data_IF_186007622276
#
_entry.id   IF_186007622276
#
_cell.length_a   1.000
_cell.length_b   1.000
_cell.length_c   1.000
_cell.angle_alpha   90.00
_cell.angle_beta   90.00
_cell.angle_gamma   90.00
#
_symmetry.space_group_name_H-M   'P 1'
#
loop_
_entity.id
_entity.type
_entity.pdbx_description
1 polymer ?
#
# COMPACT_ATOMS: atom_id res chain seq x y z
N UNK A 1 19.05 31.32 -14.54
CA UNK A 1 18.93 29.72 -14.15
C UNK A 1 19.15 29.02 -15.71
N UNK A 2 19.83 27.94 -15.38
CA UNK A 2 19.78 27.27 -16.89
C UNK A 2 18.97 26.48 -17.26
N UNK A 3 18.38 26.57 -18.30
CA UNK A 3 17.15 25.43 -18.54
C UNK A 3 17.71 23.77 -18.59
N UNK A 4 18.77 23.72 -19.06
CA UNK A 4 19.43 22.15 -19.25
C UNK A 4 19.37 21.57 -17.42
N UNK A 5 19.91 22.70 -16.33
CA UNK A 5 19.49 22.41 -15.23
C UNK A 5 18.44 22.03 -14.59
N UNK A 6 17.59 22.96 -15.08
CA UNK A 6 15.89 22.60 -14.68
C UNK A 6 15.81 21.55 -15.33
N UNK A 7 15.94 20.91 -16.29
CA UNK A 7 15.23 20.05 -17.19
C UNK A 7 16.17 18.31 -16.46
N UNK A 8 17.16 18.78 -16.36
CA UNK A 8 18.60 17.58 -15.59
C UNK A 8 17.79 17.20 -13.70
N UNK A 9 17.61 18.78 -13.29
CA UNK A 9 16.83 18.32 -11.84
C UNK A 9 15.28 17.49 -12.46
N UNK A 10 14.57 17.54 -13.39
CA UNK A 10 13.32 17.21 -13.47
C UNK A 10 13.49 15.95 -13.48
N UNK A 11 14.20 15.41 -14.04
CA UNK A 11 14.63 13.84 -14.40
C UNK A 11 15.05 13.44 -13.45
N UNK A 12 15.93 13.65 -12.80
CA UNK A 12 16.20 13.41 -11.77
C UNK A 12 14.94 12.91 -10.73
N UNK A 13 14.56 14.06 -10.37
CA UNK A 13 13.26 13.84 -8.94
C UNK A 13 12.52 12.92 -9.83
N UNK A 14 12.04 13.12 -11.20
CA UNK A 14 10.86 11.50 -11.81
C UNK A 14 11.71 10.36 -11.83
N UNK A 15 13.29 10.24 -11.98
CA UNK A 15 13.70 8.79 -11.70
C UNK A 15 13.47 8.39 -10.12
N UNK A 16 13.90 9.32 -8.88
CA UNK A 16 13.57 9.21 -7.45
C UNK A 16 12.23 8.61 -7.22
N UNK A 17 11.41 9.29 -7.50
CA UNK A 17 9.95 9.16 -7.36
C UNK A 17 9.37 7.89 -7.97
N UNK A 18 9.66 7.24 -9.48
CA UNK A 18 9.51 6.20 -9.51
C UNK A 18 10.18 5.32 -9.24
N UNK A 19 11.50 5.27 -8.32
CA UNK A 19 12.08 4.22 -7.80
C UNK A 19 11.42 4.14 -6.41
N UNK A 20 11.69 5.04 -5.71
CA UNK A 20 9.97 4.84 -4.40
C UNK A 20 8.99 4.39 -4.36
N UNK A 21 8.49 4.71 -5.26
CA UNK A 21 7.17 3.70 -6.19
C UNK A 21 7.16 2.57 -6.09
N UNK A 22 8.43 2.08 -6.93
CA UNK A 22 8.70 0.50 -7.16
C UNK A 22 9.67 0.00 -6.04
N UNK A 23 9.85 0.54 -5.32
CA UNK A 23 10.68 0.11 -3.86
C UNK A 23 8.73 -0.35 -3.02
N UNK A 24 8.26 0.11 -2.56
CA UNK A 24 6.86 0.39 -1.93
C UNK A 24 5.63 -0.81 -2.87
N UNK A 25 5.99 -1.00 -4.05
CA UNK A 25 5.20 -2.21 -4.71
C UNK A 25 5.79 -3.10 -4.67
N UNK A 26 6.70 -3.36 -4.29
CA UNK A 26 7.60 -5.04 -3.90
C UNK A 26 7.18 -5.22 -2.31
N UNK A 27 6.84 -4.12 -1.87
CA UNK A 27 6.95 -4.74 -0.36
C UNK A 27 5.47 -5.62 -0.35
N UNK A 28 5.10 -6.51 0.68
CA UNK A 28 4.36 -7.05 0.83
C UNK A 28 3.52 -6.14 2.67
N UNK A 29 2.06 -6.19 2.90
CA UNK A 29 1.35 -5.54 3.75
C UNK A 29 0.55 -6.31 4.70
N UNK A 30 0.39 -6.38 5.97
CA UNK A 30 -0.45 -7.41 6.87
C UNK A 30 -1.13 -6.40 7.34
N UNK A 31 -2.27 -6.82 6.95
CA UNK A 31 -3.76 -6.42 7.54
C UNK A 31 -4.32 -7.53 8.54
N UNK A 32 -4.97 -7.82 10.17
CA UNK A 32 -5.53 -8.12 10.73
C UNK A 32 -6.90 -8.15 11.22
N UNK A 33 -8.02 -8.94 11.76
CA UNK A 33 -9.16 -8.71 12.48
C UNK A 33 -9.43 -10.42 13.19
N UNK A 34 -9.45 -10.15 14.46
CA UNK A 34 -9.54 -11.65 15.20
C UNK A 34 -9.41 -13.07 14.87
N UNK A 35 -9.90 -12.89 13.32
CA UNK A 35 -9.79 -14.37 13.02
C UNK A 35 -9.25 -14.51 11.71
N UNK A 36 -9.10 -13.44 10.86
CA UNK A 36 -8.62 -12.96 9.13
C UNK A 36 -7.55 -12.29 9.55
N UNK A 37 -6.99 -12.60 8.55
CA UNK A 37 -5.23 -12.16 8.72
C UNK A 37 -4.94 -12.01 6.79
N UNK A 38 -4.89 -10.94 6.37
CA UNK A 38 -4.78 -10.59 5.01
C UNK A 38 -3.15 -9.81 4.50
N UNK A 39 -2.60 -10.52 3.19
CA UNK A 39 -1.89 -9.78 2.88
C UNK A 39 -2.01 -9.15 1.86
N UNK A 40 -1.33 -8.02 1.34
CA UNK A 40 -1.34 -7.08 0.33
C UNK A 40 -0.15 -6.59 -0.30
N UNK A 41 0.38 -6.95 -1.40
CA UNK A 41 1.25 -5.74 -2.23
C UNK A 41 1.17 -4.61 -2.31
N UNK A 42 2.56 -3.59 -2.70
CA UNK A 42 2.71 -2.16 -2.60
C UNK A 42 1.24 -2.12 -3.76
N UNK A 43 0.95 -2.77 -4.84
CA UNK A 43 0.35 -2.21 -6.03
C UNK A 43 -1.20 -2.25 -5.37
N UNK A 44 -1.48 -2.54 -4.23
CA UNK A 44 -2.77 -2.80 -3.45
C UNK A 44 -3.30 -4.16 -4.30
N UNK A 45 -2.96 -5.44 -4.55
CA UNK A 45 -3.22 -6.28 -4.63
C UNK A 45 -3.08 -7.84 -3.58
N UNK A 46 -4.49 -8.28 -3.76
CA UNK A 46 -4.91 -9.12 -2.53
C UNK A 46 -3.95 -10.25 -2.96
N UNK A 47 -2.93 -10.59 -1.99
CA UNK A 47 -2.17 -12.02 -2.09
C UNK A 47 -2.25 -13.10 -1.84
N UNK A 48 -2.59 -12.85 -0.11
CA UNK A 48 -3.16 -13.92 0.31
C UNK A 48 -4.36 -13.74 1.65
N UNK A 49 -5.05 -14.77 1.92
CA UNK A 49 -6.48 -14.99 3.13
C UNK A 49 -5.69 -15.84 3.88
N UNK A 50 -5.81 -15.69 5.18
CA UNK A 50 -5.99 -17.20 6.07
C UNK A 50 -6.93 -17.23 7.28
N UNK A 51 -7.33 -17.96 7.25
CA UNK A 51 -8.50 -17.67 8.63
C UNK A 51 -7.79 -18.53 9.72
N UNK A 52 -7.98 -18.41 10.66
CA UNK A 52 -7.59 -18.80 11.78
C UNK A 52 -8.03 -20.74 11.84
N UNK A 53 -7.20 -20.84 12.75
CA UNK A 53 -7.70 -22.57 12.85
C UNK A 53 -8.82 -23.00 13.27
N UNK A 54 -9.17 -21.86 14.55
CA UNK A 54 -10.67 -22.09 14.93
C UNK A 54 -11.89 -21.71 14.50
N UNK A 55 -11.75 -21.43 12.94
CA UNK A 55 -13.31 -20.91 12.43
C UNK A 55 -13.89 -22.57 12.23
N UNK A 56 -15.29 -22.38 12.65
CA UNK A 56 -16.07 -23.04 12.43
C UNK A 56 -17.41 -22.68 11.42
N UNK A 57 -18.01 -23.40 10.53
CA UNK A 57 -19.24 -23.18 10.03
C UNK A 57 -20.12 -21.92 10.39
N UNK A 58 -20.31 -21.63 11.43
CA UNK A 58 -21.03 -20.96 12.39
C UNK A 58 -20.42 -19.17 12.62
N UNK A 59 -18.88 -19.04 11.70
CA UNK A 59 -18.72 -17.95 11.77
C UNK A 59 -18.74 -17.78 10.74
N UNK A 60 -19.41 -18.01 9.53
CA UNK A 60 -19.47 -17.39 8.10
C UNK A 60 -19.37 -16.13 8.10
N UNK A 61 -20.54 -14.67 9.20
CA UNK A 61 -20.95 -14.16 9.03
C UNK A 61 -19.73 -13.19 9.39
N UNK A 62 -19.47 -13.68 10.46
CA UNK A 62 -17.69 -12.69 11.24
C UNK A 62 -17.25 -12.39 10.00
N UNK A 63 -16.70 -13.38 9.61
CA UNK A 63 -15.41 -13.67 8.60
C UNK A 63 -15.94 -12.86 7.74
N UNK A 64 -16.72 -12.53 7.14
CA UNK A 64 -17.24 -11.62 6.18
C UNK A 64 -16.45 -10.29 6.37
N UNK A 65 -17.63 -10.00 7.50
CA UNK A 65 -16.81 -8.85 8.47
C UNK A 65 -15.30 -8.16 8.80
N UNK A 66 -14.46 -9.54 8.73
CA UNK A 66 -13.45 -9.13 9.57
C UNK A 66 -12.18 -9.79 7.93
N UNK A 67 -12.96 -9.74 6.88
CA UNK A 67 -12.51 -10.00 6.45
C UNK A 67 -12.50 -8.82 5.62
N UNK A 68 -13.63 -7.41 5.57
CA UNK A 68 -13.54 -5.99 5.15
C UNK A 68 -12.61 -5.71 6.40
N UNK A 69 -12.27 -5.71 7.07
CA UNK A 69 -11.52 -4.68 7.95
C UNK A 69 -10.25 -5.31 7.99
N UNK A 70 -10.08 -6.63 7.93
CA UNK A 70 -8.28 -7.05 7.45
C UNK A 70 -7.57 -6.35 6.50
N UNK A 71 -9.02 -6.59 4.85
CA UNK A 71 -7.92 -5.69 3.88
C UNK A 71 -8.18 -4.37 3.86
N UNK A 72 -8.75 -3.49 4.86
CA UNK A 72 -8.89 -2.12 4.75
C UNK A 72 -7.82 -1.87 5.60
N UNK A 73 -7.08 -2.61 6.19
CA UNK A 73 -6.50 -2.53 7.56
C UNK A 73 -5.23 -2.35 6.18
N UNK A 74 -4.75 -3.65 5.56
CA UNK A 74 -3.57 -3.64 4.83
C UNK A 74 -3.68 -2.73 3.49
N UNK A 75 -4.73 -2.11 3.31
CA UNK A 75 -4.39 -1.22 2.48
C UNK A 75 -4.27 0.40 2.67
N UNK A 76 -4.36 0.76 3.86
CA UNK A 76 -4.54 1.99 4.48
C UNK A 76 -2.30 1.81 4.53
N UNK A 77 -2.35 0.59 4.90
CA UNK A 77 -0.69 0.76 5.82
C UNK A 77 0.34 0.84 3.86
N UNK A 78 0.02 0.18 3.20
CA UNK A 78 0.27 0.78 1.09
C UNK A 78 0.03 2.25 1.22
N UNK A 79 -1.34 2.67 1.93
CA UNK A 79 -1.10 4.51 1.20
C UNK A 79 -0.08 4.87 2.13
N UNK A 80 -0.02 4.41 3.36
CA UNK A 80 0.81 5.10 4.18
C UNK A 80 2.40 5.09 3.90
N UNK A 81 2.45 4.03 3.65
CA UNK A 81 3.96 3.85 3.02
C UNK A 81 3.90 4.62 1.51
N UNK A 82 3.41 4.72 1.20
CA UNK A 82 3.37 5.13 -0.12
C UNK A 82 3.41 6.94 0.29
N UNK A 83 3.14 7.29 0.96
CA UNK A 83 2.90 8.49 1.47
C UNK A 83 3.98 8.89 1.93
N UNK A 84 4.42 8.18 2.81
CA UNK A 84 6.00 8.19 3.48
C UNK A 84 7.23 8.49 2.49
N UNK A 85 7.36 7.36 1.46
CA UNK A 85 8.01 7.17 0.50
C UNK A 85 8.34 8.40 -0.52
N UNK A 86 7.04 9.15 -0.52
CA UNK A 86 7.17 10.36 -1.44
C UNK A 86 7.67 10.97 -0.89
N UNK A 87 7.80 11.49 0.44
CA UNK A 87 8.24 12.50 1.81
C UNK A 87 8.00 14.11 0.87
N UNK A 88 9.02 14.78 0.52
CA UNK A 88 8.91 15.94 0.20
C UNK A 88 8.02 15.98 -1.26
N UNK A 89 8.05 14.75 -2.20
CA UNK A 89 6.63 14.93 -3.02
C UNK A 89 5.53 14.99 -2.91
N UNK A 90 4.73 15.00 -1.57
CA UNK A 90 3.54 14.42 -1.09
C UNK A 90 2.53 15.47 -1.70
N UNK A 91 2.88 16.71 -1.77
CA UNK A 91 1.58 17.44 -1.89
C UNK A 91 1.18 17.56 -3.42
N UNK A 92 2.94 17.51 -4.51
CA UNK A 92 2.00 17.30 -5.95
C UNK A 92 1.51 16.18 -6.22
N UNK A 93 1.56 14.98 -5.48
CA UNK A 93 0.88 13.67 -5.74
C UNK A 93 -0.41 13.77 -5.72
N UNK A 94 -0.55 13.83 -4.23
CA UNK A 94 -2.50 14.43 -3.73
C UNK A 94 -3.25 14.89 -5.01
N UNK A 95 -2.56 15.75 -5.91
CA UNK A 95 -3.70 16.10 -7.11
C UNK A 95 -3.52 14.92 -8.05
N UNK A 96 -2.80 14.19 -8.04
CA UNK A 96 -2.63 12.92 -9.09
C UNK A 96 -3.20 11.60 -8.87
N UNK A 97 -3.22 11.72 -7.63
CA UNK A 97 -4.12 10.55 -7.17
C UNK A 97 -5.70 10.69 -6.49
#
# INVERSE_FOLDING_TARGET
MNMQNLMAQAQRMQRDIMKKKEEVEKKTFVGSSELVTVTVNGKKELQKVEFASNVGADDLDILQDMLVIATNKSMEQVDAAMESAMGQYGSMFNGLF
#
